data_IF_447541452853
#
_entry.id   IF_447541452853
#
_cell.length_a   1.000
_cell.length_b   1.000
_cell.length_c   1.000
_cell.angle_alpha   90.00
_cell.angle_beta   90.00
_cell.angle_gamma   90.00
#
_symmetry.space_group_name_H-M   'P 1'
#
loop_
_entity.id
_entity.type
_entity.pdbx_description
1 polymer ?
#
# COMPACT_ATOMS: atom_id res chain seq x y z
N UNK A 1 -0.17 -20.55 3.42
CA UNK A 1 0.86 -20.15 2.93
C UNK A 1 1.61 -19.08 2.81
N UNK A 2 2.61 -19.04 3.41
CA UNK A 2 3.56 -17.74 3.01
C UNK A 2 3.91 -17.41 2.11
N UNK A 3 3.86 -16.23 1.37
CA UNK A 3 4.38 -15.82 -0.05
C UNK A 3 5.61 -15.08 0.15
N UNK A 4 6.23 -16.08 -0.21
CA UNK A 4 8.07 -15.80 -0.55
C UNK A 4 7.91 -14.82 -1.89
N UNK A 5 8.50 -13.44 -1.62
CA UNK A 5 8.47 -12.90 -2.99
C UNK A 5 10.46 -12.35 -2.75
N UNK A 6 10.66 -12.46 -4.03
CA UNK A 6 12.23 -11.83 -4.22
C UNK A 6 12.35 -10.56 -4.31
N UNK A 7 13.55 -9.73 -3.66
CA UNK A 7 13.86 -8.56 -3.78
C UNK A 7 13.15 -7.67 -5.03
N UNK A 8 13.37 -8.02 -6.31
CA UNK A 8 12.69 -7.57 -7.35
C UNK A 8 11.60 -7.27 -6.68
N UNK A 9 10.62 -8.39 -6.93
CA UNK A 9 8.87 -9.03 -6.69
C UNK A 9 8.44 -7.32 -5.34
N UNK A 10 9.31 -7.80 -4.49
CA UNK A 10 9.32 -6.82 -3.27
C UNK A 10 9.05 -5.43 -3.49
N UNK A 11 10.01 -4.77 -4.48
CA UNK A 11 10.71 -3.58 -5.10
C UNK A 11 9.53 -3.30 -5.73
N UNK A 12 8.98 -3.89 -7.16
CA UNK A 12 8.13 -3.39 -7.48
C UNK A 12 6.52 -3.38 -7.14
N UNK A 13 6.17 -4.55 -6.44
CA UNK A 13 4.84 -4.05 -5.28
C UNK A 13 5.10 -2.72 -4.22
N UNK A 14 6.20 -2.83 -3.85
CA UNK A 14 6.65 -1.65 -2.98
C UNK A 14 5.91 -0.51 -3.70
N UNK A 15 6.52 -0.14 -5.24
CA UNK A 15 6.10 0.99 -5.87
C UNK A 15 4.65 0.75 -6.19
N UNK A 16 4.14 0.07 -6.73
CA UNK A 16 2.75 -0.08 -7.00
C UNK A 16 1.79 0.51 -5.48
N UNK A 17 1.78 0.05 -4.60
CA UNK A 17 1.92 0.51 -3.45
C UNK A 17 1.72 1.71 -3.12
N UNK A 18 2.93 2.40 -3.24
CA UNK A 18 3.01 3.93 -3.13
C UNK A 18 2.47 4.46 -4.02
N UNK A 19 2.34 4.31 -5.16
CA UNK A 19 1.34 4.70 -6.09
C UNK A 19 -0.18 4.93 -6.02
N UNK A 20 -0.54 3.78 -5.63
CA UNK A 20 -2.10 3.94 -5.32
C UNK A 20 -2.39 4.68 -3.85
N UNK A 21 -1.31 4.14 -3.04
CA UNK A 21 -1.23 5.32 -1.95
C UNK A 21 -1.63 7.31 -1.62
N UNK A 22 -0.68 7.24 -3.24
CA UNK A 22 -0.67 8.88 -3.96
C UNK A 22 -2.21 9.19 -4.02
N UNK A 23 -2.53 8.29 -5.17
CA UNK A 23 -3.91 7.90 -5.74
C UNK A 23 -5.07 8.59 -5.03
N UNK A 24 -4.99 7.41 -3.95
CA UNK A 24 -5.73 7.53 -2.66
C UNK A 24 -6.22 8.88 -2.43
N UNK A 25 -4.85 9.60 -1.93
CA UNK A 25 -5.38 10.92 -1.52
C UNK A 25 -5.55 11.88 -1.91
N UNK A 26 -5.41 12.15 -3.38
CA UNK A 26 -5.88 12.64 -4.56
C UNK A 26 -7.92 11.89 -4.24
N UNK A 27 -7.87 10.99 -4.58
CA UNK A 27 -9.11 10.33 -4.24
C UNK A 27 -10.02 10.67 -3.00
N UNK A 28 -9.48 10.75 -1.86
CA UNK A 28 -9.76 11.57 -0.87
C UNK A 28 -10.10 12.91 -0.47
N UNK A 29 -9.09 13.87 -1.40
CA UNK A 29 -9.49 15.01 -1.01
C UNK A 29 -10.71 15.69 -1.87
N UNK A 30 -10.59 14.90 -2.76
CA UNK A 30 -11.62 15.24 -4.22
C UNK A 30 -12.97 15.14 -4.10
N UNK A 31 -13.16 14.24 -3.22
CA UNK A 31 -14.37 12.81 -2.49
C UNK A 31 -15.06 14.11 -1.87
N UNK A 32 -16.65 14.33 -2.22
CA UNK A 32 -17.81 15.31 -1.71
C UNK A 32 -18.83 14.24 -0.78
N UNK A 33 -18.39 12.89 -0.58
CA UNK A 33 -19.17 12.30 -0.12
C UNK A 33 -18.73 11.74 1.28
N UNK A 34 -18.87 12.25 2.36
CA UNK A 34 -18.07 11.47 4.16
C UNK A 34 -17.97 9.92 3.52
N UNK A 35 -19.16 9.17 3.85
CA UNK A 35 -19.30 8.26 3.61
C UNK A 35 -18.50 7.75 2.65
N UNK A 36 -17.89 7.94 1.59
CA UNK A 36 -16.94 7.07 0.36
C UNK A 36 -15.75 7.82 0.81
N UNK A 37 -15.25 9.16 1.47
CA UNK A 37 -13.60 9.37 2.15
C UNK A 37 -13.47 8.28 3.26
N UNK A 38 -14.80 8.15 3.85
CA UNK A 38 -14.29 6.72 4.81
C UNK A 38 -13.91 5.50 4.14
N UNK A 39 -14.03 5.32 3.61
CA UNK A 39 -13.90 3.80 2.47
C UNK A 39 -12.68 4.08 1.97
N UNK A 40 -12.15 5.28 1.27
CA UNK A 40 -11.05 5.54 1.07
C UNK A 40 -9.75 5.88 1.86
N UNK A 41 -10.26 6.15 3.07
CA UNK A 41 -9.16 6.41 4.27
C UNK A 41 -9.53 4.91 4.93
N UNK A 42 -9.84 4.19 4.83
CA UNK A 42 -10.20 2.35 5.27
C UNK A 42 -9.14 1.61 4.49
N UNK A 43 -9.04 2.00 3.57
CA UNK A 43 -8.47 1.67 1.97
C UNK A 43 -7.31 1.45 1.95
N UNK A 44 -6.67 3.15 2.46
CA UNK A 44 -5.13 4.17 2.37
C UNK A 44 -4.75 3.25 3.55
N UNK A 45 -5.53 3.07 5.09
CA UNK A 45 -4.63 2.19 5.68
C UNK A 45 -3.96 1.01 5.82
N UNK A 46 -5.07 0.31 4.49
CA UNK A 46 -4.79 -1.12 4.47
C UNK A 46 -3.52 -1.17 3.70
N UNK A 47 -3.42 -0.43 2.62
CA UNK A 47 -2.37 -0.47 1.64
C UNK A 47 -1.26 0.07 2.80
N UNK A 48 -1.34 0.96 3.80
CA UNK A 48 0.06 1.48 4.23
C UNK A 48 0.30 0.00 5.23
N UNK A 49 -0.48 -0.47 6.04
CA UNK A 49 -0.45 -1.69 6.80
C UNK A 49 0.85 -2.59 5.77
N UNK A 50 0.04 -3.19 4.68
CA UNK A 50 0.40 -3.96 3.81
C UNK A 50 2.39 -3.50 3.28
N UNK A 51 2.16 -2.61 3.22
CA UNK A 51 3.69 -1.66 2.68
C UNK A 51 4.59 -1.83 3.97
N UNK A 52 4.08 -1.17 5.38
CA UNK A 52 4.97 -1.53 6.33
C UNK A 52 5.13 -2.99 6.75
N UNK A 53 4.12 -4.02 6.52
CA UNK A 53 4.86 -5.67 6.25
C UNK A 53 5.79 -5.80 5.23
N UNK A 54 5.72 -5.12 4.13
CA UNK A 54 6.64 -5.31 3.32
C UNK A 54 8.52 -4.70 3.57
N UNK A 55 8.26 -3.42 3.89
CA UNK A 55 9.20 -3.28 4.07
C UNK A 55 10.48 -3.93 5.37
N UNK A 56 9.40 -4.41 6.30
CA UNK A 56 9.75 -4.88 7.29
C UNK A 56 10.42 -6.27 6.84
N UNK A 57 10.11 -7.25 5.68
CA UNK A 57 10.89 -8.11 5.27
C UNK A 57 11.99 -8.06 5.16
N UNK A 58 12.96 -8.21 5.93
CA UNK A 58 14.48 -8.44 6.24
C UNK A 58 14.72 -8.99 4.30
N UNK A 59 15.48 -7.88 3.77
CA UNK A 59 15.81 -8.42 2.20
C UNK A 59 17.10 -9.93 3.12
N UNK A 60 16.85 -11.04 2.67
CA UNK A 60 17.43 -12.26 3.08
C UNK A 60 18.82 -12.13 2.22
N UNK A 61 19.72 -11.37 2.21
CA UNK A 61 21.46 -11.03 1.62
C UNK A 61 21.56 -12.39 1.49
N UNK A 62 21.53 -13.04 0.65
CA UNK A 62 22.62 -14.58 -0.09
C UNK A 62 22.94 -13.94 -1.08
#
# INVERSE_FOLDING_TARGET
MPIELSPEEISELTQVLKDRLGELSEEIYHADLQKFRDQLKDRRTVLQTILEKLERVPAKQT
#
